data_IF_582303169370
#
_entry.id   IF_582303169370
#
_cell.length_a   1.000
_cell.length_b   1.000
_cell.length_c   1.000
_cell.angle_alpha   90.00
_cell.angle_beta   90.00
_cell.angle_gamma   90.00
#
_symmetry.space_group_name_H-M   'P 1'
#
loop_
_entity.id
_entity.type
_entity.pdbx_description
1 polymer ?
#
# COMPACT_ATOMS: atom_id res chain seq x y z
N UNK A 1 3.42 6.32 8.51
CA UNK A 1 4.34 5.04 8.90
C UNK A 1 3.60 4.02 8.65
N UNK A 2 3.33 2.56 8.05
CA UNK A 2 2.65 1.26 7.81
C UNK A 2 3.46 0.47 8.11
N UNK A 3 2.55 -0.46 8.94
CA UNK A 3 2.63 -1.90 9.40
C UNK A 3 2.65 -2.45 8.74
N UNK A 4 3.59 -3.66 8.38
CA UNK A 4 3.67 -5.04 7.15
C UNK A 4 4.18 -5.80 7.67
N UNK A 5 3.28 -7.55 7.43
CA UNK A 5 4.21 -8.56 7.67
C UNK A 5 4.26 -9.11 6.34
N UNK A 6 5.38 -9.17 6.18
CA UNK A 6 6.13 -10.11 4.40
C UNK A 6 6.14 -11.68 4.89
N UNK A 7 5.64 -12.30 3.84
CA UNK A 7 5.40 -13.70 4.24
C UNK A 7 5.96 -14.06 2.74
N UNK A 8 6.64 -15.26 2.74
CA UNK A 8 6.83 -15.94 1.40
C UNK A 8 6.51 -17.31 1.46
N UNK A 9 5.97 -17.82 0.31
CA UNK A 9 5.32 -18.93 -0.09
C UNK A 9 6.06 -19.52 -1.57
N UNK A 10 5.53 -20.84 -0.98
CA UNK A 10 6.08 -21.12 -2.73
C UNK A 10 4.87 -20.90 -3.94
N UNK A 11 5.83 -20.71 -4.92
CA UNK A 11 4.20 -20.03 -5.86
C UNK A 11 3.21 -21.38 -6.62
N UNK A 12 2.47 -21.41 -6.26
CA UNK A 12 0.88 -22.44 -6.53
C UNK A 12 1.12 -22.78 -8.16
N UNK A 13 1.40 -24.19 -8.46
CA UNK A 13 1.64 -24.11 -9.65
C UNK A 13 0.23 -23.80 -11.02
N UNK A 14 0.50 -23.15 -11.95
CA UNK A 14 -0.30 -22.64 -12.88
C UNK A 14 -0.61 -20.87 -12.53
N UNK A 15 -0.25 -20.65 -11.55
CA UNK A 15 -0.32 -19.22 -11.39
C UNK A 15 1.02 -18.18 -11.35
N UNK A 16 0.51 -17.25 -12.23
CA UNK A 16 1.33 -15.95 -12.81
C UNK A 16 1.65 -14.97 -11.48
N UNK A 17 0.78 -15.29 -10.85
CA UNK A 17 0.72 -14.33 -9.57
C UNK A 17 2.12 -14.26 -8.94
N UNK A 18 2.84 -12.67 -8.47
CA UNK A 18 4.12 -12.35 -7.96
C UNK A 18 3.86 -12.43 -6.56
N UNK A 19 3.02 -11.39 -5.87
CA UNK A 19 1.99 -11.32 -4.46
C UNK A 19 1.02 -10.63 -4.60
N UNK A 20 0.56 -10.99 -3.09
CA UNK A 20 -0.63 -10.73 -2.48
C UNK A 20 -0.73 -9.63 -1.70
N UNK A 21 -1.56 -8.87 -1.69
CA UNK A 21 -1.17 -7.67 -0.54
C UNK A 21 -2.82 -7.84 -0.03
N UNK A 22 -2.76 -7.56 1.36
CA UNK A 22 -4.42 -8.06 2.50
C UNK A 22 -4.06 -7.12 3.23
N UNK A 23 -4.84 -6.10 3.36
CA UNK A 23 -4.99 -5.45 4.61
C UNK A 23 -5.92 -6.11 5.63
N UNK A 24 -5.18 -6.37 6.95
CA UNK A 24 -5.95 -6.68 8.15
C UNK A 24 -6.42 -5.31 8.87
N UNK A 25 -7.85 -5.29 9.17
CA UNK A 25 -8.05 -4.46 9.89
C UNK A 25 -7.69 -4.76 11.33
N UNK A 26 -7.07 -3.55 12.17
CA UNK A 26 -7.34 -3.49 13.42
C UNK A 26 -8.16 -3.95 14.43
N UNK A 27 -8.29 -4.87 15.30
CA UNK A 27 -9.52 -5.16 16.19
C UNK A 27 -10.03 -3.88 16.81
N UNK A 28 -11.20 -3.91 16.77
CA UNK A 28 -11.60 -2.70 17.65
C UNK A 28 -11.60 -2.57 18.96
N UNK A 29 -10.73 -0.84 19.41
CA UNK A 29 -10.25 -1.18 20.95
C UNK A 29 -8.83 -1.28 20.39
N UNK A 30 -7.91 -1.83 19.42
CA UNK A 30 -6.77 -1.77 19.48
C UNK A 30 -6.05 -0.26 19.19
N UNK A 31 -4.46 0.37 19.50
CA UNK A 31 -4.34 1.09 19.59
C UNK A 31 -3.37 0.78 18.68
N UNK A 32 -3.18 -0.07 18.08
CA UNK A 32 -2.39 -0.59 16.86
C UNK A 32 -2.86 -0.01 15.33
N UNK A 33 -2.46 0.45 14.38
CA UNK A 33 -2.89 0.94 12.87
C UNK A 33 -3.13 -0.40 12.12
N UNK A 34 -3.73 -0.26 11.29
CA UNK A 34 -4.26 -1.09 10.04
C UNK A 34 -2.58 -1.79 9.94
N UNK A 35 -2.43 -3.49 9.64
CA UNK A 35 -1.63 -3.61 9.29
C UNK A 35 -1.52 -4.43 7.98
N UNK A 36 -1.32 -4.49 6.63
CA UNK A 36 -0.50 -4.96 5.75
C UNK A 36 0.18 -6.66 5.88
N UNK A 37 -0.82 -7.07 4.92
CA UNK A 37 0.32 -8.59 4.64
C UNK A 37 0.06 -8.87 3.49
N UNK A 38 1.97 -8.74 2.96
CA UNK A 38 2.57 -8.87 2.06
C UNK A 38 2.81 -10.33 1.77
N UNK A 39 1.96 -11.16 1.03
CA UNK A 39 2.83 -12.59 0.54
C UNK A 39 3.57 -12.58 -0.76
N UNK A 40 4.59 -12.52 -0.56
CA UNK A 40 5.52 -12.81 -2.08
C UNK A 40 5.85 -14.56 -2.87
N UNK A 41 5.51 -14.73 -3.83
CA UNK A 41 5.73 -16.29 -4.42
C UNK A 41 7.06 -16.53 -5.70
N UNK A 42 7.63 -17.31 -4.51
CA UNK A 42 8.78 -17.76 -5.71
C UNK A 42 10.09 -17.63 -5.12
N UNK A 43 10.87 -16.65 -5.27
CA UNK A 43 11.87 -16.24 -5.32
C UNK A 43 12.11 -14.98 -4.33
N UNK A 44 12.40 -14.52 -3.86
CA UNK A 44 12.22 -13.20 -3.30
C UNK A 44 13.69 -12.22 -3.56
N UNK A 45 13.28 -11.38 -4.14
CA UNK A 45 14.07 -10.34 -4.98
C UNK A 45 13.74 -8.83 -4.16
N UNK A 46 14.58 -7.88 -3.78
CA UNK A 46 14.35 -6.50 -3.09
C UNK A 46 13.55 -5.76 -4.15
N UNK A 47 13.81 -5.62 -5.27
CA UNK A 47 12.87 -5.47 -7.02
C UNK A 47 11.69 -5.88 -6.58
N UNK A 48 11.24 -7.41 -6.51
CA UNK A 48 9.33 -7.77 -6.09
C UNK A 48 9.46 -7.65 -4.98
N UNK A 49 10.10 -7.40 -3.69
CA UNK A 49 9.27 -6.71 -2.84
C UNK A 49 8.89 -5.58 -2.40
N UNK A 50 9.97 -4.36 -3.50
CA UNK A 50 9.32 -3.09 -3.52
C UNK A 50 8.50 -2.93 -4.29
N UNK A 51 8.37 -3.85 -5.38
CA UNK A 51 7.26 -4.10 -5.99
C UNK A 51 5.68 -4.07 -5.53
N UNK A 52 5.83 -5.16 -4.60
CA UNK A 52 4.86 -5.30 -3.87
C UNK A 52 3.82 -4.57 -2.46
N UNK A 53 5.53 -3.78 -2.08
CA UNK A 53 5.53 -2.71 -0.91
C UNK A 53 4.77 -1.58 -1.81
N UNK A 54 5.17 -1.06 -3.18
CA UNK A 54 4.19 -0.29 -3.91
C UNK A 54 3.04 -0.36 -4.17
N UNK A 55 2.21 -1.15 -4.34
CA UNK A 55 1.23 -1.92 -4.44
C UNK A 55 0.23 -1.81 -3.27
N UNK A 56 0.74 -2.01 -2.10
CA UNK A 56 0.11 -1.46 -0.98
C UNK A 56 0.50 -0.12 -0.36
N UNK A 57 1.00 0.71 -0.72
CA UNK A 57 1.19 1.99 -0.76
C UNK A 57 0.32 2.73 -1.38
N UNK A 58 -0.07 2.55 -2.93
CA UNK A 58 -0.90 2.71 -4.08
C UNK A 58 -2.33 2.45 -3.52
N UNK A 59 -2.63 1.34 -3.00
CA UNK A 59 -4.29 0.59 -2.62
C UNK A 59 -4.54 1.64 -1.04
N UNK A 60 -3.68 2.08 -0.86
CA UNK A 60 -3.78 3.02 0.24
C UNK A 60 -4.39 4.62 -0.22
N UNK A 61 -3.67 4.77 -1.19
CA UNK A 61 -3.72 6.03 -1.79
C UNK A 61 -5.23 7.05 -2.04
N UNK A 62 -6.21 6.07 -2.21
CA UNK A 62 -7.79 6.70 -2.43
C UNK A 62 -7.99 7.31 -1.25
N UNK A 63 -9.07 8.10 -1.92
CA UNK A 63 -9.59 10.04 -0.83
C UNK A 63 -10.35 8.94 0.51
N UNK A 64 -10.91 7.91 0.66
CA UNK A 64 -11.64 7.25 1.56
C UNK A 64 -11.00 6.17 2.47
N UNK A 65 -9.92 6.75 2.98
CA UNK A 65 -9.34 5.81 4.06
C UNK A 65 -10.25 5.53 5.14
N UNK A 66 -10.71 4.68 4.97
CA UNK A 66 -11.79 4.44 6.61
C UNK A 66 -10.97 3.09 7.05
N UNK A 67 -10.78 3.49 8.33
CA UNK A 67 -9.53 2.56 9.01
C UNK A 67 -10.34 1.16 8.96
N UNK A 68 -11.81 0.99 8.98
CA UNK A 68 -12.03 -0.52 8.20
C UNK A 68 -12.09 -0.74 7.08
N UNK A 69 -11.57 -0.21 6.10
CA UNK A 69 -11.59 -0.51 4.79
C UNK A 69 -10.47 -1.95 4.77
N UNK A 70 -10.76 -2.93 3.90
CA UNK A 70 -10.00 -4.11 3.86
C UNK A 70 -10.33 -4.29 2.15
N UNK A 71 -8.68 -4.37 2.26
CA UNK A 71 -8.46 -4.50 0.48
C UNK A 71 -7.23 -6.12 0.48
N UNK A 72 -7.94 -6.54 -0.99
CA UNK A 72 -7.54 -7.67 -1.26
C UNK A 72 -6.30 -7.47 -2.44
N UNK A 73 -5.29 -7.38 -2.79
CA UNK A 73 -4.56 -6.66 -4.21
C UNK A 73 -3.76 -7.85 -4.30
N UNK A 74 -3.56 -8.43 -5.65
CA UNK A 74 -2.83 -9.60 -6.28
C UNK A 74 -2.06 -8.75 -6.87
N UNK A 75 -0.67 -9.25 -7.39
CA UNK A 75 0.04 -8.24 -8.19
C UNK A 75 0.74 -9.48 -9.73
N UNK A 76 0.64 -8.72 -10.49
CA UNK A 76 1.32 -9.17 -11.82
C UNK A 76 2.23 -8.67 -12.75
N UNK A 77 2.97 -9.00 -13.31
CA UNK A 77 4.21 -8.52 -13.80
C UNK A 77 4.08 -7.32 -14.92
N UNK A 78 2.90 -7.26 -15.54
CA UNK A 78 2.71 -6.75 -16.64
C UNK A 78 1.98 -5.45 -16.72
N UNK A 79 0.84 -6.72 -15.70
CA UNK A 79 -1.00 -6.28 -15.38
C UNK A 79 -0.66 -5.45 -14.08
N UNK A 80 0.50 -5.11 -13.67
CA UNK A 80 -0.02 -4.55 -11.87
C UNK A 80 -1.14 -5.11 -11.09
N UNK A 81 -1.04 -3.89 -10.45
CA UNK A 81 -1.97 -5.00 -9.34
C UNK A 81 -3.51 -4.71 -9.41
N UNK A 82 -4.22 -5.84 -9.07
CA UNK A 82 -6.09 -6.42 -9.51
C UNK A 82 -6.32 -6.63 -8.07
N UNK A 83 -7.53 -6.33 -7.86
CA UNK A 83 -7.85 -6.64 -6.90
C UNK A 83 -9.54 -5.74 -6.13
N UNK A 84 -9.87 -6.06 -4.98
CA UNK A 84 -10.63 -5.16 -4.47
C UNK A 84 -10.62 -4.55 -3.00
N UNK A 85 -11.16 -3.14 -2.44
CA UNK A 85 -11.57 -2.78 -1.38
C UNK A 85 -12.80 -2.71 -1.12
N UNK A 86 -13.46 -3.38 0.28
CA UNK A 86 -14.32 -3.78 0.90
C UNK A 86 -14.47 -2.62 2.15
N UNK A 87 -15.79 -2.03 2.54
CA UNK A 87 -15.68 -0.96 3.46
C UNK A 87 -17.39 -1.26 4.04
N UNK A 88 -17.52 -0.96 5.51
CA UNK A 88 -19.27 -0.76 5.79
C UNK A 88 -19.27 0.26 5.10
N UNK A 89 -20.84 0.73 5.00
CA UNK A 89 -21.23 2.47 4.50
C UNK A 89 -21.73 2.81 5.88
N UNK A 90 -21.55 3.93 6.66
CA UNK A 90 -21.83 4.19 7.79
C UNK A 90 -23.31 4.84 7.95
N UNK A 91 -24.02 5.22 6.65
CA UNK A 91 -25.74 5.69 6.62
C UNK A 91 -26.20 4.54 6.82
N UNK A 92 -26.13 3.43 5.83
CA UNK A 92 -26.58 2.42 5.36
C UNK A 92 -26.46 1.02 6.35
N UNK A 93 -25.25 0.85 6.82
CA UNK A 93 -24.64 -0.35 7.18
C UNK A 93 -24.03 -0.96 6.37
N UNK A 94 -24.44 -1.04 4.80
CA UNK A 94 -24.39 -1.69 3.91
C UNK A 94 -22.92 -2.25 3.55
N UNK A 95 -22.33 -3.14 2.96
CA UNK A 95 -21.33 -3.76 2.26
C UNK A 95 -21.27 -2.87 0.94
N UNK A 96 -19.95 -1.92 1.10
CA UNK A 96 -19.83 -1.06 -0.10
C UNK A 96 -18.20 -1.96 -0.75
N UNK A 97 -18.66 -2.63 -2.07
CA UNK A 97 -17.06 -2.87 -2.65
C UNK A 97 -16.88 -1.89 -3.35
N UNK A 98 -15.72 -1.99 -3.92
CA UNK A 98 -14.74 -1.42 -5.13
C UNK A 98 -13.84 -2.11 -6.02
N UNK A 99 -13.66 -2.60 -6.99
CA UNK A 99 -12.28 -2.96 -7.50
C UNK A 99 -11.18 -2.28 -7.42
N UNK A 100 -10.29 -2.46 -7.29
CA UNK A 100 -8.44 -1.49 -7.71
C UNK A 100 -7.98 -2.21 -8.52
N UNK A 101 -8.12 -1.30 -9.30
CA UNK A 101 -6.50 -1.35 -10.42
C UNK A 101 -5.26 -0.52 -10.51
N UNK A 102 -4.49 -0.82 -10.35
CA UNK A 102 -3.13 0.10 -10.25
C UNK A 102 -2.33 -0.52 -10.83
N UNK A 103 -2.05 0.45 -12.41
CA UNK A 103 -0.89 0.52 -13.48
C UNK A 103 0.11 0.23 -12.94
N UNK A 104 0.76 -0.89 -13.73
CA UNK A 104 2.27 -1.22 -13.26
C UNK A 104 3.51 -0.15 -13.22
N UNK A 105 2.67 0.98 -14.28
CA UNK A 105 4.06 2.40 -14.46
C UNK A 105 3.99 2.80 -12.98
N UNK A 106 2.90 2.89 -12.70
CA UNK A 106 2.55 3.52 -10.93
C UNK A 106 3.15 2.54 -10.19
N UNK A 107 3.06 1.22 -10.23
CA UNK A 107 3.70 0.53 -9.48
C UNK A 107 5.37 0.68 -9.41
N UNK A 108 5.66 0.44 -10.45
CA UNK A 108 7.70 0.91 -10.73
C UNK A 108 7.77 1.92 -10.71
N UNK A 109 7.30 2.94 -10.12
CA UNK A 109 7.72 4.44 -9.85
C UNK A 109 7.73 4.78 -8.45
N UNK A 110 6.43 4.40 -8.24
CA UNK A 110 6.52 4.03 -6.27
C UNK A 110 7.18 3.38 -5.83
N UNK A 111 7.63 1.83 -6.12
CA UNK A 111 8.54 0.92 -6.16
C UNK A 111 10.25 1.54 -6.13
N UNK A 112 10.37 2.50 -7.28
CA UNK A 112 11.50 2.65 -7.16
C UNK A 112 11.98 3.90 -6.21
N UNK A 113 11.00 4.40 -5.77
CA UNK A 113 11.44 5.82 -5.07
C UNK A 113 11.48 4.85 -3.22
N UNK A 114 10.67 3.74 -3.13
CA UNK A 114 10.84 2.95 -2.11
C UNK A 114 12.17 2.55 -1.82
N UNK A 115 12.59 1.87 -2.71
CA UNK A 115 14.15 1.19 -3.39
C UNK A 115 15.24 2.47 -2.49
N UNK A 116 14.81 3.53 -3.43
CA UNK A 116 16.19 4.98 -2.87
C UNK A 116 16.06 5.24 -1.55
N UNK A 117 14.82 5.27 -0.99
CA UNK A 117 14.86 5.72 0.39
C UNK A 117 14.97 4.65 1.40
N UNK A 118 14.78 3.23 0.98
CA UNK A 118 14.34 2.19 1.95
C UNK A 118 15.35 0.70 1.43
N UNK A 119 15.55 0.83 0.19
CA UNK A 119 16.79 -0.04 -0.30
C UNK A 119 17.53 -0.83 0.87
N UNK A 120 18.33 -0.54 1.63
CA UNK A 120 18.83 -1.20 3.21
C UNK A 120 18.22 -2.07 3.35
N UNK A 121 16.97 -1.53 3.80
CA UNK A 121 15.92 -2.04 5.02
C UNK A 121 15.30 -3.39 4.14
N UNK A 122 14.68 -2.89 2.35
CA UNK A 122 14.15 -4.10 1.75
C UNK A 122 15.17 -5.52 1.81
N UNK A 123 16.74 -5.15 1.23
CA UNK A 123 17.19 -5.98 1.15
C UNK A 123 17.81 -7.05 2.22
N UNK A 124 17.77 -6.35 3.52
CA UNK A 124 17.84 -6.70 5.03
C UNK A 124 16.63 -8.10 4.91
N UNK A 125 15.30 -7.65 4.82
CA UNK A 125 14.22 -8.57 4.78
C UNK A 125 14.36 -9.37 3.53
N UNK A 126 14.50 -8.90 2.65
CA UNK A 126 14.54 -9.89 1.79
C UNK A 126 15.52 -11.01 1.80
N UNK A 127 17.27 -10.90 2.43
CA UNK A 127 17.62 -11.91 2.85
C UNK A 127 17.73 -12.40 4.37
N UNK A 128 16.75 -11.65 4.88
CA UNK A 128 15.88 -12.60 6.13
C UNK A 128 14.84 -13.39 5.86
N UNK A 129 14.54 -13.64 4.93
CA UNK A 129 13.05 -14.19 4.17
C UNK A 129 14.18 -15.69 3.40
N UNK A 130 15.24 -15.15 2.99
CA UNK A 130 16.07 -16.34 2.00
C UNK A 130 16.54 -16.66 3.06
N UNK A 131 16.54 -17.07 4.26
CA UNK A 131 17.67 -18.10 5.05
C UNK A 131 17.50 -19.73 4.47
N UNK A 132 18.53 -20.30 4.95
CA UNK A 132 18.40 -21.62 4.21
C UNK A 132 17.64 -22.51 5.42
N UNK A 133 18.03 -22.07 6.81
CA UNK A 133 18.28 -22.26 7.70
C UNK A 133 16.32 -22.07 8.70
N UNK A 134 15.82 -21.68 8.03
CA UNK A 134 14.20 -21.29 8.69
C UNK A 134 13.97 -22.67 9.23
N UNK A 135 13.41 -22.23 10.58
CA UNK A 135 13.22 -23.86 11.45
C UNK A 135 12.32 -24.37 10.78
N UNK A 136 12.32 -25.87 10.80
CA UNK A 136 11.17 -27.14 10.00
C UNK A 136 9.64 -26.45 10.44
N UNK A 137 8.46 -26.41 9.91
CA UNK A 137 7.38 -25.78 10.15
C UNK A 137 6.95 -24.85 10.77
N UNK A 138 7.88 -23.82 10.58
CA UNK A 138 7.71 -22.37 10.50
C UNK A 138 7.15 -21.35 9.10
N UNK A 139 6.22 -20.63 9.23
CA UNK A 139 5.85 -20.02 7.64
C UNK A 139 6.97 -18.90 8.11
N UNK A 140 7.80 -18.46 7.02
CA UNK A 140 9.06 -17.38 6.44
C UNK A 140 8.10 -16.38 6.43
N UNK A 141 8.09 -15.91 7.61
CA UNK A 141 7.54 -14.31 7.70
C UNK A 141 8.20 -13.30 9.00
N UNK A 142 7.97 -11.67 8.41
CA UNK A 142 8.77 -10.97 8.98
C UNK A 142 8.18 -9.57 9.19
N UNK A 143 8.13 -8.91 10.45
CA UNK A 143 7.28 -8.30 10.82
C UNK A 143 8.17 -7.04 10.35
N UNK A 144 7.72 -6.01 9.81
CA UNK A 144 8.91 -4.53 9.64
C UNK A 144 7.78 -3.55 9.72
N UNK A 145 8.36 -2.01 9.94
CA UNK A 145 7.31 -0.86 9.62
C UNK A 145 8.34 -0.18 8.52
N UNK A 146 7.18 0.24 7.85
CA UNK A 146 7.24 1.47 6.44
C UNK A 146 7.83 2.63 6.65
N UNK A 147 8.98 3.67 7.12
CA UNK A 147 8.71 5.09 7.00
C UNK A 147 8.97 5.84 5.27
N UNK A 148 8.47 5.83 4.65
CA UNK A 148 8.88 6.23 3.49
C UNK A 148 7.76 7.57 2.94
N UNK A 149 8.33 8.71 2.29
CA UNK A 149 7.92 9.97 2.15
C UNK A 149 7.01 9.49 1.19
N UNK A 150 6.78 8.00 -0.09
CA UNK A 150 5.69 8.23 -0.85
C UNK A 150 4.47 7.54 0.31
N UNK A 151 4.55 6.96 1.80
CA UNK A 151 3.72 6.77 2.45
C UNK A 151 3.28 7.99 3.12
N UNK A 152 3.83 8.92 3.20
CA UNK A 152 3.71 10.07 3.48
C UNK A 152 2.78 11.26 2.82
N UNK A 153 3.33 11.14 1.69
CA UNK A 153 2.22 12.10 0.23
C UNK A 153 1.41 11.18 0.06
N UNK A 154 0.94 9.58 0.30
CA UNK A 154 -0.14 9.46 -0.06
C UNK A 154 -0.89 9.81 0.78
N UNK A 155 -0.44 10.47 2.28
CA UNK A 155 -1.17 11.06 3.52
C UNK A 155 -0.93 12.32 3.28
N UNK A 156 -0.36 12.99 2.72
CA UNK A 156 0.10 14.32 2.58
C UNK A 156 -0.27 15.21 1.17
N UNK A 157 -0.71 14.76 -0.15
CA UNK A 157 -1.19 15.03 -0.65
C UNK A 157 -2.32 16.06 -1.06
N UNK A 158 -2.74 15.48 0.15
CA UNK A 158 -4.18 16.08 0.66
C UNK A 158 -4.16 16.99 1.20
N UNK A 159 -3.44 17.24 2.50
CA UNK A 159 -2.81 18.77 2.89
C UNK A 159 -2.37 19.90 1.74
N UNK A 160 -1.94 19.52 1.03
CA UNK A 160 -1.00 20.55 -0.24
C UNK A 160 -2.63 20.61 -1.16
N UNK A 161 -3.18 19.79 -1.48
CA UNK A 161 -4.22 19.73 -2.44
C UNK A 161 -5.19 20.78 -2.10
N UNK A 162 -5.43 20.38 -0.59
CA UNK A 162 -6.43 21.68 0.36
C UNK A 162 -5.93 23.00 0.23
N UNK A 163 -4.39 22.97 0.62
CA UNK A 163 -3.96 24.41 0.80
C UNK A 163 -3.82 25.32 -0.03
N UNK A 164 -4.05 24.54 -1.97
CA UNK A 164 -4.08 24.95 -2.58
C UNK A 164 -5.41 25.46 -3.18
N UNK A 165 -6.25 24.90 -2.44
CA UNK A 165 -7.92 25.32 -2.73
C UNK A 165 -7.94 26.53 -2.07
N UNK A 166 -7.63 26.62 -0.81
CA UNK A 166 -7.46 27.44 -0.40
C UNK A 166 -6.41 28.95 -0.63
N UNK A 167 -5.71 28.39 -0.91
CA UNK A 167 -5.04 30.02 -1.78
C UNK A 167 -5.49 30.26 -3.10
N UNK A 168 -6.24 28.84 -4.24
CA UNK A 168 -7.10 29.77 -5.10
C UNK A 168 -8.53 30.22 -4.87
N UNK A 169 -9.00 30.12 -3.14
CA UNK A 169 -10.50 30.84 -2.94
C UNK A 169 -10.52 32.03 -2.71
N UNK A 170 -9.19 32.83 -2.69
CA UNK A 170 -8.74 34.21 -2.03
C UNK A 170 -8.71 35.53 -3.28
N UNK A 171 -8.98 35.12 -4.16
CA UNK A 171 -9.46 35.86 -5.76
C UNK A 171 -10.77 36.41 -5.60
N UNK A 172 -10.99 37.21 -4.57
CA UNK A 172 -12.12 37.72 -4.12
C UNK A 172 -11.58 38.83 -5.44
N UNK A 173 -11.77 39.59 -6.54
CA UNK A 173 -11.97 40.85 -7.18
C UNK A 173 -13.25 41.72 -6.55
N UNK A 174 -12.59 42.90 -6.35
CA UNK A 174 -13.38 43.98 -5.71
C UNK A 174 -13.37 44.94 -6.91
N UNK A 175 -14.42 44.59 -7.75
CA UNK A 175 -14.36 45.66 -8.74
C UNK A 175 -14.87 46.82 -8.07
N UNK A 176 -14.09 47.80 -7.91
CA UNK A 176 -14.66 48.90 -7.58
C UNK A 176 -14.48 49.88 -8.19
N UNK A 177 -16.30 50.24 -8.72
CA UNK A 177 -16.64 50.71 -9.61
C UNK A 177 -16.87 52.20 -8.78
N UNK A 178 -16.45 53.60 -9.04
CA UNK A 178 -16.68 54.51 -8.29
C UNK A 178 -15.80 55.74 -9.24
N UNK A 179 -16.83 56.37 -9.94
CA UNK A 179 -16.70 58.21 -10.39
C UNK A 179 -15.50 58.69 -11.06
#
# INVERSE_FOLDING_TARGET
MMDVLVMLEERPEHSTVLAHVNSVPSPLNSERPSRDVVTLYGDPTAELLALALAAAVEARREPTERSETIRHVALWPERGAVGDAAWRDEMTGGLVTRDLVIPSDVLSETAAHLLEECGPSIRRLVAGLSMPDWPEGTRRAISFTLTSSAVMVAGGARYDAFLDSYRSADGIGVDTEGD
#
